data_IF_031962973943
#
_entry.id   IF_031962973943
#
_cell.length_a   1.000
_cell.length_b   1.000
_cell.length_c   1.000
_cell.angle_alpha   90.00
_cell.angle_beta   90.00
_cell.angle_gamma   90.00
#
_symmetry.space_group_name_H-M   'P 1'
#
loop_
_entity.id
_entity.type
_entity.pdbx_description
1 polymer ?
#
# COMPACT_ATOMS: atom_id res chain seq x y z
N UNK A 1 56.72 -44.88 2.73
CA UNK A 1 56.72 -43.87 3.06
C UNK A 1 55.46 -42.91 2.75
N UNK A 2 54.19 -42.42 3.40
CA UNK A 2 52.97 -42.13 2.73
C UNK A 2 52.89 -41.00 2.64
N UNK A 3 52.86 -40.27 1.08
CA UNK A 3 52.71 -38.55 1.21
C UNK A 3 51.33 -38.63 1.68
N UNK A 4 51.01 -37.32 2.82
CA UNK A 4 49.70 -37.28 3.27
C UNK A 4 49.23 -36.28 2.65
N UNK A 5 48.45 -36.50 1.53
CA UNK A 5 47.49 -34.76 0.91
C UNK A 5 47.23 -33.83 1.80
N UNK A 6 48.08 -33.01 2.21
CA UNK A 6 46.75 -31.83 3.17
C UNK A 6 46.14 -30.88 2.12
N UNK A 7 44.59 -31.21 1.98
CA UNK A 7 43.70 -30.63 1.73
C UNK A 7 43.83 -29.39 2.22
N UNK A 8 43.58 -28.57 1.45
CA UNK A 8 43.52 -27.11 1.85
C UNK A 8 41.87 -26.65 1.86
N UNK A 9 41.24 -26.66 2.96
CA UNK A 9 39.80 -26.31 3.17
C UNK A 9 39.37 -24.53 3.08
N UNK A 10 39.10 -24.54 1.98
CA UNK A 10 39.43 -22.81 0.88
C UNK A 10 37.62 -22.61 1.65
N UNK A 11 37.68 -22.08 3.16
CA UNK A 11 36.04 -21.90 3.29
C UNK A 11 35.59 -20.48 2.33
N UNK A 12 35.23 -21.06 1.37
CA UNK A 12 34.27 -19.71 1.07
C UNK A 12 33.26 -18.75 1.86
N UNK A 13 33.57 -17.57 2.20
CA UNK A 13 32.47 -16.84 3.23
C UNK A 13 32.32 -16.37 2.00
N UNK A 14 30.78 -16.88 1.59
CA UNK A 14 29.98 -16.34 0.45
C UNK A 14 28.94 -14.85 1.26
N UNK A 15 29.05 -14.10 1.35
CA UNK A 15 28.51 -12.77 1.98
C UNK A 15 27.38 -12.96 1.15
N UNK A 16 26.52 -13.32 1.87
CA UNK A 16 24.95 -13.02 1.15
C UNK A 16 24.62 -11.61 1.95
N UNK A 17 25.24 -10.58 1.08
CA UNK A 17 24.64 -8.66 0.85
C UNK A 17 23.14 -9.64 1.17
N UNK A 18 22.17 -9.33 2.20
CA UNK A 18 20.79 -9.11 2.19
C UNK A 18 20.44 -8.05 1.67
N UNK A 19 19.82 -7.86 -0.05
CA UNK A 19 19.45 -6.81 -0.58
C UNK A 19 18.03 -6.33 0.44
N UNK A 20 18.08 -5.19 1.02
CA UNK A 20 17.68 -4.16 2.07
C UNK A 20 16.71 -3.65 0.78
N UNK A 21 15.29 -4.51 0.70
CA UNK A 21 14.77 -4.17 0.16
C UNK A 21 14.05 -2.47 0.34
N UNK A 22 14.02 -1.23 -0.50
CA UNK A 22 13.99 -0.40 -0.21
C UNK A 22 12.67 0.27 0.28
N UNK A 23 11.85 0.66 1.15
CA UNK A 23 10.49 0.81 1.47
C UNK A 23 9.91 2.35 1.00
N UNK A 24 9.20 2.97 0.56
CA UNK A 24 8.87 4.30 0.40
C UNK A 24 7.29 4.60 0.89
N UNK A 25 7.23 5.15 1.89
CA UNK A 25 5.48 5.36 2.15
C UNK A 25 4.82 6.61 0.92
N UNK A 26 3.86 6.68 0.47
CA UNK A 26 3.00 7.45 -0.27
C UNK A 26 1.71 8.03 0.51
N UNK A 27 1.10 7.03 0.93
CA UNK A 27 -0.31 7.83 1.25
C UNK A 27 -0.09 7.52 2.91
N UNK A 28 -0.82 8.26 3.66
CA UNK A 28 -1.55 7.90 4.75
C UNK A 28 -2.73 8.94 5.13
N UNK A 29 -3.60 7.26 5.65
CA UNK A 29 -4.87 7.47 5.57
C UNK A 29 -5.23 7.61 7.24
N UNK A 30 -6.15 8.52 7.85
CA UNK A 30 -7.27 8.49 8.97
C UNK A 30 -8.36 8.35 8.73
N UNK A 31 -9.16 7.77 9.68
CA UNK A 31 -10.66 7.80 9.67
C UNK A 31 -11.25 8.26 10.96
N UNK A 32 -12.63 9.20 10.51
CA UNK A 32 -13.41 9.91 11.40
C UNK A 32 -13.78 9.31 12.59
N UNK A 33 -13.12 9.70 13.59
CA UNK A 33 -13.42 9.10 15.32
C UNK A 33 -13.06 7.92 16.06
N UNK A 34 -11.60 7.63 14.59
CA UNK A 34 -10.69 6.38 14.95
C UNK A 34 -9.28 6.86 15.41
N UNK A 35 -8.57 6.51 15.83
CA UNK A 35 -6.97 6.40 16.38
C UNK A 35 -6.13 5.89 15.24
N UNK A 36 -6.81 5.03 14.64
CA UNK A 36 -6.53 4.12 13.44
C UNK A 36 -5.63 4.93 12.03
N UNK A 37 -4.11 5.01 11.90
CA UNK A 37 -4.12 5.12 11.11
C UNK A 37 -3.68 4.02 9.77
N UNK A 38 -3.97 4.36 8.70
CA UNK A 38 -3.23 3.41 7.25
C UNK A 38 -2.24 4.07 6.56
N UNK A 39 -1.08 3.32 6.18
CA UNK A 39 0.26 3.29 5.64
C UNK A 39 0.38 2.61 4.36
N UNK A 40 0.17 3.60 3.31
CA UNK A 40 0.50 2.53 2.26
C UNK A 40 1.98 3.13 1.99
N UNK A 41 3.07 2.11 1.39
CA UNK A 41 4.36 2.50 1.17
C UNK A 41 4.57 1.24 -0.29
N UNK A 42 5.33 1.61 -1.40
CA UNK A 42 5.77 1.65 -2.33
C UNK A 42 7.11 0.28 -1.82
N UNK A 43 7.28 -1.21 -2.20
CA UNK A 43 8.57 -2.07 -2.11
C UNK A 43 9.63 -1.94 -3.70
N UNK A 44 10.47 -1.40 -3.34
CA UNK A 44 11.48 -0.79 -4.52
C UNK A 44 12.54 -1.53 -4.50
N UNK A 45 12.76 -1.96 -5.50
CA UNK A 45 13.72 -2.76 -6.46
C UNK A 45 15.27 -1.68 -6.03
N UNK A 46 16.40 -2.23 -6.48
CA UNK A 46 17.98 -1.08 -6.85
C UNK A 46 17.46 -0.26 -7.52
N UNK A 47 16.27 -0.17 -8.78
CA UNK A 47 16.47 0.61 -9.78
C UNK A 47 15.06 1.69 -9.49
N UNK A 48 14.81 1.65 -8.14
CA UNK A 48 13.88 2.39 -7.57
C UNK A 48 12.79 2.22 -8.22
N UNK A 49 12.32 0.60 -8.98
CA UNK A 49 11.26 0.41 -9.71
C UNK A 49 10.04 -0.26 -8.75
N UNK A 50 8.87 -0.57 -8.83
CA UNK A 50 8.08 -0.89 -7.48
C UNK A 50 7.79 -2.60 -7.71
N UNK A 51 8.47 -3.51 -6.72
CA UNK A 51 7.92 -4.60 -6.77
C UNK A 51 6.83 -4.88 -6.39
N UNK A 52 6.47 -4.38 -5.45
CA UNK A 52 5.23 -4.56 -4.50
C UNK A 52 4.58 -3.00 -3.58
N UNK A 53 3.62 -3.22 -2.80
CA UNK A 53 3.11 -2.87 -1.85
C UNK A 53 2.57 -3.47 -0.95
N UNK A 54 2.55 -2.30 0.03
CA UNK A 54 2.97 -2.79 1.68
C UNK A 54 1.95 -1.94 2.06
N UNK A 55 0.32 -2.44 2.37
CA UNK A 55 -0.53 -1.97 3.51
C UNK A 55 -0.53 -2.27 5.06
N UNK A 56 -0.34 -1.01 5.62
CA UNK A 56 -0.39 -1.03 7.41
C UNK A 56 -1.01 -0.62 8.03
N UNK A 57 -1.42 -1.16 8.82
CA UNK A 57 -2.90 -0.44 10.00
C UNK A 57 -2.23 -0.50 10.99
N UNK A 58 -2.01 0.55 12.05
CA UNK A 58 -1.83 1.05 13.46
C UNK A 58 -2.94 1.55 13.99
N UNK A 59 -3.26 0.93 15.58
CA UNK A 59 -4.19 1.29 16.14
C UNK A 59 -3.52 0.88 17.28
N UNK A 60 -3.74 1.81 18.37
CA UNK A 60 -2.97 2.28 19.81
C UNK A 60 -3.29 1.11 20.72
N UNK A 61 -4.77 0.63 20.33
CA UNK A 61 -5.67 -0.46 21.06
C UNK A 61 -5.46 -1.84 20.35
N UNK A 62 -4.92 -1.83 18.68
CA UNK A 62 -5.00 -3.43 18.65
C UNK A 62 -3.57 -3.43 18.24
N UNK A 63 -3.32 -5.07 17.70
CA UNK A 63 -1.99 -5.30 16.99
C UNK A 63 -1.68 -4.79 16.15
N UNK A 64 -0.20 -4.45 15.47
CA UNK A 64 0.06 -3.95 14.16
C UNK A 64 -0.49 -5.04 13.14
N UNK A 65 -0.86 -4.65 12.14
CA UNK A 65 -1.05 -5.13 10.96
C UNK A 65 -0.83 -4.83 10.03
N UNK A 66 -0.25 -5.72 8.85
CA UNK A 66 0.43 -5.02 7.91
C UNK A 66 0.33 -6.52 6.71
N UNK A 67 0.00 -6.07 5.31
CA UNK A 67 -0.24 -7.11 4.36
C UNK A 67 0.73 -6.05 2.80
N UNK A 68 1.56 -7.21 2.60
CA UNK A 68 2.33 -7.27 1.21
C UNK A 68 1.66 -7.58 -0.35
N UNK A 69 1.65 -6.95 -1.33
CA UNK A 69 1.39 -7.31 -2.06
C UNK A 69 2.15 -7.48 -2.82
N UNK A 70 2.77 -8.09 -3.95
CA UNK A 70 3.38 -8.18 -5.03
C UNK A 70 3.14 -7.49 -6.49
N UNK A 71 3.76 -7.36 -7.21
CA UNK A 71 3.39 -6.40 -8.66
C UNK A 71 2.53 -7.10 -9.40
N UNK A 72 1.97 -8.30 -9.42
CA UNK A 72 1.03 -9.24 -9.70
C UNK A 72 -0.16 -8.87 -9.41
N UNK A 73 -0.32 -9.02 -8.53
CA UNK A 73 -1.54 -8.65 -7.19
C UNK A 73 -2.11 -7.22 -7.11
N UNK A 74 -1.13 -6.07 -7.75
CA UNK A 74 -1.49 -4.74 -8.32
C UNK A 74 -2.72 -4.72 -9.00
N UNK A 75 -2.66 -5.41 -9.87
CA UNK A 75 -3.41 -5.87 -10.94
C UNK A 75 -4.83 -5.93 -10.74
N UNK A 76 -4.85 -6.99 -9.53
CA UNK A 76 -6.18 -7.67 -9.23
C UNK A 76 -6.87 -6.84 -8.08
N UNK A 77 -6.54 -5.63 -8.03
CA UNK A 77 -6.82 -4.89 -6.88
C UNK A 77 -6.57 -5.02 -5.31
N UNK A 78 -5.90 -4.17 -5.02
CA UNK A 78 -5.51 -3.89 -3.20
C UNK A 78 -6.24 -3.86 -2.28
N UNK A 79 -6.18 -4.32 -1.31
CA UNK A 79 -7.70 -3.64 -0.18
C UNK A 79 -6.57 -2.98 0.76
N UNK A 80 -7.01 -1.81 0.64
CA UNK A 80 -6.59 -0.68 1.74
C UNK A 80 -7.37 -0.87 2.76
N UNK A 81 -8.09 -0.97 3.00
CA UNK A 81 -8.99 -1.30 4.53
C UNK A 81 -10.38 -2.42 4.22
N UNK A 82 -10.13 -3.03 5.33
CA UNK A 82 -11.54 -3.74 5.52
C UNK A 82 -11.71 -3.52 7.32
N UNK A 83 -13.42 -3.92 7.14
CA UNK A 83 -13.98 -3.93 8.47
C UNK A 83 -15.22 -4.48 8.00
N UNK A 84 -15.47 -5.68 9.36
CA UNK A 84 -16.45 -6.11 9.28
C UNK A 84 -16.59 -7.43 7.97
N UNK A 85 -15.49 -7.94 7.76
CA UNK A 85 -15.60 -8.81 6.85
C UNK A 85 -15.96 -7.89 5.37
N UNK A 86 -15.87 -6.76 5.14
CA UNK A 86 -16.05 -5.95 3.94
C UNK A 86 -14.74 -5.03 3.68
N UNK A 87 -14.50 -5.18 2.32
CA UNK A 87 -13.98 -4.44 1.68
C UNK A 87 -14.30 -2.71 1.58
N UNK A 88 -13.53 -1.76 2.58
CA UNK A 88 -14.09 -0.72 2.26
C UNK A 88 -13.36 0.29 1.59
N UNK A 89 -11.75 -0.10 1.33
CA UNK A 89 -11.22 0.86 0.60
C UNK A 89 -10.26 -0.12 -0.40
N UNK A 90 -10.68 0.08 -1.76
CA UNK A 90 -9.49 -0.93 -2.23
C UNK A 90 -8.76 -0.02 -3.47
N UNK A 91 -7.77 -0.38 -3.89
CA UNK A 91 -7.17 -0.06 -4.96
C UNK A 91 -6.98 -0.38 -6.15
N UNK A 92 -7.31 -0.88 -7.52
CA UNK A 92 -6.51 -0.94 -8.65
C UNK A 92 -6.26 -0.37 -9.70
N UNK A 93 -5.38 -0.74 -10.88
CA UNK A 93 -5.06 -0.09 -11.77
C UNK A 93 -4.99 -1.05 -13.43
N UNK A 94 -5.30 -0.48 -14.31
CA UNK A 94 -5.23 -1.39 -15.36
C UNK A 94 -4.60 -0.38 -16.41
N UNK A 95 -3.46 0.47 -16.38
CA UNK A 95 -2.04 0.93 -16.90
C UNK A 95 -1.09 1.20 -15.65
N UNK A 96 -0.93 -0.19 -14.67
CA UNK A 96 0.25 -0.03 -13.99
C UNK A 96 1.42 0.13 -14.95
N UNK A 97 2.79 0.82 -14.44
CA UNK A 97 3.73 0.27 -15.09
C UNK A 97 5.07 0.58 -13.89
N UNK A 98 5.61 -0.71 -13.25
CA UNK A 98 6.68 -0.67 -11.91
C UNK A 98 7.78 0.61 -12.24
N UNK A 99 8.05 1.14 -13.64
CA UNK A 99 9.12 2.25 -13.63
C UNK A 99 8.51 3.32 -13.54
N UNK A 100 7.31 3.77 -13.79
CA UNK A 100 6.30 5.28 -13.97
C UNK A 100 5.13 5.51 -12.84
N UNK A 101 4.75 4.16 -12.99
CA UNK A 101 3.64 4.05 -11.97
C UNK A 101 2.37 4.04 -13.37
N UNK A 102 1.33 4.89 -12.87
CA UNK A 102 0.18 4.91 -13.59
C UNK A 102 -1.31 5.24 -12.64
N UNK A 103 -2.55 4.79 -13.45
CA UNK A 103 -3.67 5.62 -13.47
C UNK A 103 -4.47 4.61 -12.28
N UNK A 104 -4.50 5.01 -11.31
CA UNK A 104 -4.77 4.24 -9.75
C UNK A 104 -6.80 4.41 -9.70
N UNK A 105 -7.25 3.50 -9.58
CA UNK A 105 -8.53 3.77 -9.41
C UNK A 105 -8.96 3.63 -7.43
N UNK A 106 -8.85 4.16 -6.80
CA UNK A 106 -9.57 4.23 -5.23
C UNK A 106 -11.15 4.05 -5.44
N UNK A 107 -11.65 2.71 -4.79
CA UNK A 107 -12.75 2.29 -4.76
C UNK A 107 -13.18 2.03 -3.44
N UNK A 108 -14.16 2.80 -3.06
CA UNK A 108 -14.77 3.02 -1.60
C UNK A 108 -16.22 2.51 -1.48
N UNK A 109 -16.53 1.85 -0.12
CA UNK A 109 -18.00 1.49 0.09
C UNK A 109 -18.62 2.81 0.62
N UNK A 110 -19.58 3.47 -0.26
CA UNK A 110 -20.39 4.48 0.35
C UNK A 110 -21.26 4.26 1.41
N UNK A 111 -22.20 2.88 0.72
CA UNK A 111 -23.21 2.11 1.83
C UNK A 111 -23.12 1.09 1.93
N UNK A 112 -22.44 0.45 2.72
CA UNK A 112 -22.71 -1.41 2.79
C UNK A 112 -24.44 -2.46 3.03
N UNK A 113 -25.22 -1.22 3.54
CA UNK A 113 -26.28 -1.84 3.54
C UNK A 113 -26.69 -2.02 1.73
N UNK A 114 -26.83 -1.40 1.24
CA UNK A 114 -27.25 -1.17 -0.27
C UNK A 114 -26.24 -1.56 -1.03
N UNK A 115 -24.65 -1.87 -0.96
CA UNK A 115 -23.51 -2.60 -1.85
C UNK A 115 -23.18 -1.59 -2.40
N UNK A 116 -23.69 -0.04 -2.43
CA UNK A 116 -22.99 0.88 -3.35
C UNK A 116 -21.87 1.08 -3.32
N UNK A 117 -20.89 1.62 -4.22
CA UNK A 117 -19.59 1.95 -4.15
C UNK A 117 -19.29 3.21 -4.85
N UNK A 118 -18.59 3.58 -4.63
CA UNK A 118 -17.62 4.90 -5.58
C UNK A 118 -16.01 4.76 -5.93
N UNK A 119 -16.10 5.41 -6.68
CA UNK A 119 -14.98 5.40 -7.49
C UNK A 119 -14.16 6.90 -8.13
N UNK A 120 -12.54 6.65 -7.61
CA UNK A 120 -11.97 8.22 -8.32
C UNK A 120 -10.83 7.73 -8.81
N UNK A 121 -10.18 8.70 -9.24
CA UNK A 121 -8.46 8.25 -9.98
C UNK A 121 -7.95 9.27 -9.05
N UNK A 122 -6.87 8.31 -9.14
CA UNK A 122 -5.50 9.07 -8.33
C UNK A 122 -4.29 8.63 -9.59
N UNK A 123 -3.81 9.58 -9.78
CA UNK A 123 -2.12 9.53 -10.55
C UNK A 123 -1.09 8.96 -9.28
N UNK A 124 -0.31 7.32 -9.74
CA UNK A 124 1.01 7.53 -8.97
C UNK A 124 1.87 7.63 -9.79
N UNK A 125 2.54 8.34 -9.88
CA UNK A 125 4.18 8.58 -10.80
C UNK A 125 5.49 8.91 -10.01
N UNK A 126 6.11 8.93 -10.80
CA UNK A 126 8.08 8.99 -10.17
C UNK A 126 8.21 10.52 -11.24
N UNK A 127 9.04 11.01 -10.21
CA UNK A 127 9.30 12.45 -9.85
C UNK A 127 11.06 12.03 -10.12
N UNK A 128 12.03 12.01 -10.90
CA UNK A 128 13.27 11.20 -11.05
C UNK A 128 13.37 10.17 -9.18
N UNK A 129 13.83 10.00 -8.54
CA UNK A 129 13.98 9.10 -7.84
C UNK A 129 12.87 9.11 -6.30
N UNK A 130 11.96 9.71 -6.67
CA UNK A 130 10.59 10.31 -5.73
C UNK A 130 9.57 9.40 -6.14
N UNK A 131 8.88 8.31 -5.74
CA UNK A 131 7.50 8.59 -6.06
C UNK A 131 6.39 9.11 -5.30
N UNK A 132 5.14 9.67 -6.19
CA UNK A 132 4.56 10.73 -5.72
C UNK A 132 2.88 10.17 -6.22
N UNK A 133 2.29 10.91 -5.27
CA UNK A 133 0.84 10.55 -5.95
C UNK A 133 -0.28 12.01 -5.94
N UNK A 134 -0.78 12.10 -6.96
CA UNK A 134 -1.70 13.09 -7.28
C UNK A 134 -3.08 13.16 -7.61
N UNK A 135 -3.94 13.88 -7.09
CA UNK A 135 -5.20 13.91 -7.90
C UNK A 135 -5.88 15.29 -8.21
N UNK A 136 -6.09 14.56 -9.47
CA UNK A 136 -6.12 16.59 -10.52
C UNK A 136 -5.01 17.26 -10.64
N UNK A 137 -3.87 16.74 -10.99
CA UNK A 137 -2.91 17.30 -11.00
C UNK A 137 -2.36 18.07 -8.98
N UNK A 138 -2.98 17.93 -8.69
CA UNK A 138 -2.28 17.68 -7.19
C UNK A 138 -1.77 16.98 -6.15
N UNK A 139 -0.79 16.90 -5.78
CA UNK A 139 0.14 15.98 -5.00
C UNK A 139 -0.59 15.87 -3.71
N UNK A 140 -0.49 14.28 -3.27
CA UNK A 140 -0.90 14.58 -1.39
C UNK A 140 -0.10 13.39 -1.31
N UNK A 141 -0.13 13.51 -0.11
CA UNK A 141 0.24 12.53 0.75
C UNK A 141 -0.38 11.72 2.50
N UNK A 142 -1.09 12.61 2.39
CA UNK A 142 -2.55 12.36 3.42
C UNK A 142 -3.78 12.12 2.82
N UNK A 143 -4.55 11.16 3.55
CA UNK A 143 -6.13 11.11 3.22
C UNK A 143 -6.80 11.03 4.49
N UNK A 144 -8.20 11.45 4.45
CA UNK A 144 -8.74 11.31 5.73
C UNK A 144 -10.58 10.87 5.28
N UNK A 145 -11.06 9.96 5.55
CA UNK A 145 -12.22 9.30 5.38
C UNK A 145 -13.19 9.48 6.24
N UNK A 146 -14.10 10.26 6.01
CA UNK A 146 -15.38 10.50 6.50
C UNK A 146 -16.09 9.66 6.30
N UNK A 147 -16.87 9.26 7.74
CA UNK A 147 -18.01 8.00 7.49
C UNK A 147 -19.27 8.60 7.02
N UNK A 148 -19.92 7.30 6.37
CA UNK A 148 -21.46 7.36 6.08
C UNK A 148 -21.91 7.07 7.42
N UNK A 149 -22.85 7.86 7.83
CA UNK A 149 -23.99 7.22 8.78
C UNK A 149 -25.25 7.13 8.33
N UNK A 150 -26.15 6.32 8.73
CA UNK A 150 -27.51 6.10 8.89
C UNK A 150 -28.34 6.32 9.96
N UNK A 151 -29.00 6.95 10.07
CA UNK A 151 -30.27 7.04 11.19
C UNK A 151 -31.18 5.38 11.66
N UNK A 152 -30.43 5.58 12.74
CA UNK A 152 -30.59 3.47 13.62
C UNK A 152 -29.79 2.79 13.40
N UNK A 153 -29.35 2.86 12.59
CA UNK A 153 -28.00 1.81 11.86
C UNK A 153 -26.67 2.09 12.41
N UNK A 154 -26.26 3.56 12.35
CA UNK A 154 -24.62 4.02 12.89
C UNK A 154 -23.92 3.79 11.43
N UNK A 155 -22.47 3.81 11.39
CA UNK A 155 -21.92 3.99 10.78
C UNK A 155 -22.11 2.53 9.28
N UNK A 156 -22.35 3.26 8.23
CA UNK A 156 -22.50 1.96 6.85
C UNK A 156 -21.83 2.54 5.72
N UNK A 157 -20.29 3.04 6.29
CA UNK A 157 -19.49 3.32 4.68
C UNK A 157 -18.80 4.83 4.91
N UNK A 158 -18.49 5.11 3.73
CA UNK A 158 -17.22 6.21 3.31
C UNK A 158 -17.82 7.22 2.82
N UNK A 159 -18.09 8.77 3.13
CA UNK A 159 -19.28 9.77 2.51
C UNK A 159 -18.22 10.26 2.03
N UNK A 160 -17.13 10.85 1.53
CA UNK A 160 -16.31 11.70 1.55
C UNK A 160 -15.00 11.22 1.73
N UNK A 161 -14.04 11.75 0.84
CA UNK A 161 -12.53 11.66 1.37
C UNK A 161 -11.68 12.50 0.96
N UNK A 162 -10.64 12.96 2.00
CA UNK A 162 -10.10 14.59 1.76
C UNK A 162 -9.12 14.08 1.37
N UNK A 163 -8.22 14.49 0.29
CA UNK A 163 -6.60 14.36 0.11
C UNK A 163 -5.83 15.97 0.56
N UNK A 164 -5.31 15.95 1.41
CA UNK A 164 -3.77 16.36 2.04
C UNK A 164 -2.56 16.36 1.56
N UNK A 165 -2.26 17.54 1.16
CA UNK A 165 -0.22 17.37 1.33
C UNK A 165 0.06 16.54 2.60
#
# INVERSE_FOLDING_TARGET
MKKMIMTSLILGATLFSSLTQASVRIITGTIEGESKTLTLSLNLDSNNDITGMTVESHDPNAPYEAKSYNDSEIYGGIVLYRQSGRDIVTLSSDNFAAHQGGAVQLTYLYNGITGRRYSLMIDLYRDGDTWKVSKDGQDFSRVHFYKKRQRFVGVVGVRSIDFNR
#
